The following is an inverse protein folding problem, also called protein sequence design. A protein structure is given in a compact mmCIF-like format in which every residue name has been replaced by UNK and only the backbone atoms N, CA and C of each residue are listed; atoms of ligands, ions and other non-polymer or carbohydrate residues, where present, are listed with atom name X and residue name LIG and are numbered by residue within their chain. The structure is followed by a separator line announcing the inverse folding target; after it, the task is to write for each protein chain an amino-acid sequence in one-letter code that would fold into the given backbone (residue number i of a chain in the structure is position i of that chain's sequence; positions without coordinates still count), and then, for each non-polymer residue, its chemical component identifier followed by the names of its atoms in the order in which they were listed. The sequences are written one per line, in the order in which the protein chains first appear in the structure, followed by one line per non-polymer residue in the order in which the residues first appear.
data_IF_949482381473
#
_entry.id   IF_949482381473
#
_cell.length_a   1.000
_cell.length_b   1.000
_cell.length_c   1.000
_cell.angle_alpha   90.00
_cell.angle_beta   90.00
_cell.angle_gamma   90.00
#
_symmetry.space_group_name_H-M   'P 1'
#
loop_
_entity.id
_entity.type
_entity.pdbx_description
1 polymer ?
#
# COMPACT_ATOMS: atom_id res chain seq x y z
N UNK A 1 -19.86 20.99 -26.75
CA UNK A 1 -19.67 22.03 -27.14
C UNK A 1 -18.40 22.80 -27.45
N UNK A 2 -17.79 23.89 -27.66
CA UNK A 2 -16.88 24.54 -28.11
C UNK A 2 -16.43 26.10 -26.78
N UNK A 3 -15.79 25.86 -26.35
CA UNK A 3 -15.51 27.09 -25.15
C UNK A 3 -14.34 28.03 -25.90
N UNK A 4 -14.02 28.91 -25.83
CA UNK A 4 -13.50 30.13 -26.41
C UNK A 4 -13.06 30.86 -25.22
N UNK A 5 -11.77 30.74 -24.93
CA UNK A 5 -11.09 31.59 -23.56
C UNK A 5 -10.39 33.28 -24.15
N UNK A 6 -10.20 33.96 -23.52
CA UNK A 6 -9.18 35.17 -24.18
C UNK A 6 -8.01 34.98 -23.59
N UNK A 7 -7.25 35.67 -24.01
CA UNK A 7 -5.91 35.81 -23.98
C UNK A 7 -5.38 35.81 -22.38
N UNK A 8 -6.19 35.95 -21.26
CA UNK A 8 -5.67 35.49 -20.23
C UNK A 8 -5.80 34.04 -19.49
N UNK A 9 -6.32 33.51 -20.03
CA UNK A 9 -6.22 31.74 -20.07
C UNK A 9 -4.66 31.60 -20.16
N UNK A 10 -4.12 32.08 -21.50
CA UNK A 10 -3.13 31.44 -21.48
C UNK A 10 -1.81 32.09 -20.36
N UNK A 11 -1.89 32.79 -19.29
CA UNK A 11 -1.31 33.67 -18.68
C UNK A 11 -1.13 32.67 -17.61
N UNK A 12 -2.18 31.59 -17.45
CA UNK A 12 -2.35 30.82 -16.15
C UNK A 12 -0.80 29.93 -15.72
N UNK A 13 -0.51 29.52 -14.69
CA UNK A 13 0.39 28.62 -14.68
C UNK A 13 -0.50 27.13 -14.74
N UNK A 14 0.82 26.08 -14.83
CA UNK A 14 0.44 24.80 -15.78
C UNK A 14 -0.45 24.28 -14.19
N UNK A 15 -0.18 24.55 -13.57
CA UNK A 15 -1.30 23.94 -12.04
C UNK A 15 -2.64 24.16 -12.10
N UNK A 16 -2.82 25.94 -12.50
CA UNK A 16 -4.16 26.59 -12.67
C UNK A 16 -4.74 26.26 -13.88
N UNK A 17 -4.17 26.16 -15.23
CA UNK A 17 -4.47 25.71 -16.30
C UNK A 17 -5.37 24.11 -15.89
N UNK A 18 -5.13 23.44 -15.29
CA UNK A 18 -5.15 21.93 -15.50
C UNK A 18 -6.48 22.10 -14.72
N UNK A 19 -6.50 22.75 -13.45
CA UNK A 19 -7.88 22.44 -12.69
C UNK A 19 -8.91 23.65 -13.05
N UNK A 20 -8.58 24.65 -13.95
CA UNK A 20 -9.80 25.56 -14.45
C UNK A 20 -10.16 24.92 -15.64
N UNK A 21 -9.63 23.79 -16.07
CA UNK A 21 -10.09 23.03 -17.55
C UNK A 21 -10.82 21.86 -16.92
N UNK A 22 -10.48 21.55 -15.93
CA UNK A 22 -10.74 19.79 -15.12
C UNK A 22 -12.14 20.66 -14.81
N UNK A 23 -12.26 21.77 -13.90
CA UNK A 23 -13.50 21.95 -13.49
C UNK A 23 -15.12 22.69 -14.09
N UNK A 24 -13.74 23.18 -15.37
CA UNK A 24 -14.99 23.41 -16.68
C UNK A 24 -15.75 22.06 -17.52
N UNK A 25 -14.97 21.44 -17.50
CA UNK A 25 -15.04 20.48 -17.81
C UNK A 25 -16.32 19.24 -17.64
N UNK A 26 -16.13 19.78 -16.06
CA UNK A 26 -16.94 18.37 -14.86
C UNK A 26 -18.27 19.19 -14.96
N UNK A 27 -17.99 20.53 -14.82
CA UNK A 27 -19.44 21.40 -14.64
C UNK A 27 -20.45 21.52 -15.84
N UNK A 28 -20.02 21.69 -17.15
CA UNK A 28 -20.35 21.66 -18.14
C UNK A 28 -21.18 20.73 -19.23
N UNK A 29 -20.40 19.39 -18.79
CA UNK A 29 -20.99 18.24 -19.12
C UNK A 29 -21.90 17.59 -18.74
N UNK A 30 -22.39 18.17 -16.99
CA UNK A 30 -23.54 17.51 -16.31
C UNK A 30 -25.10 18.23 -16.92
N UNK A 31 -24.94 19.30 -17.70
CA UNK A 31 -25.55 20.10 -18.81
C UNK A 31 -26.31 18.87 -20.09
N UNK A 32 -27.75 18.34 -19.86
CA UNK A 32 -27.72 17.68 -20.78
C UNK A 32 -27.82 17.86 -22.11
N UNK A 33 -27.54 17.00 -23.38
CA UNK A 33 -27.23 17.05 -23.98
C UNK A 33 -25.71 17.55 -24.50
N UNK A 34 -24.66 17.34 -23.79
CA UNK A 34 -22.90 17.92 -23.79
C UNK A 34 -21.89 16.88 -22.81
N UNK A 35 -21.61 16.36 -23.44
CA UNK A 35 -20.82 15.10 -23.51
C UNK A 35 -19.41 15.51 -23.46
N UNK A 36 -19.37 16.20 -24.52
CA UNK A 36 -17.86 16.60 -24.07
C UNK A 36 -17.64 18.29 -24.91
N UNK A 37 -16.52 18.76 -24.45
CA UNK A 37 -15.81 20.28 -23.97
C UNK A 37 -14.76 20.33 -25.07
N UNK A 38 -14.95 21.22 -25.93
CA UNK A 38 -13.37 21.62 -26.45
C UNK A 38 -12.70 23.23 -26.37
N UNK A 39 -11.96 23.71 -25.90
CA UNK A 39 -11.41 24.56 -25.36
C UNK A 39 -10.54 25.26 -26.16
N UNK A 40 -10.65 26.42 -27.00
CA UNK A 40 -10.22 27.33 -27.53
C UNK A 40 -9.53 28.73 -26.84
N UNK A 41 -8.45 29.32 -26.65
CA UNK A 41 -7.62 30.29 -26.32
C UNK A 41 -7.10 30.86 -27.54
N UNK A 42 -7.25 32.74 -27.99
CA UNK A 42 -7.21 33.42 -29.03
C UNK A 42 -7.61 32.96 -30.04
N UNK A 43 -8.56 31.81 -30.45
CA UNK A 43 -9.05 31.32 -31.88
C UNK A 43 -8.61 29.52 -32.25
N UNK A 44 -6.77 29.33 -31.01
CA UNK A 44 -6.17 28.12 -31.49
C UNK A 44 -6.90 27.16 -30.53
N UNK A 45 -7.01 25.88 -30.86
CA UNK A 45 -7.11 25.02 -29.81
C UNK A 45 -5.97 25.25 -28.33
N UNK A 46 -6.15 24.48 -27.28
CA UNK A 46 -5.28 24.27 -26.25
C UNK A 46 -4.02 23.38 -26.41
N UNK A 47 -3.16 23.56 -25.72
CA UNK A 47 -2.02 22.31 -25.72
C UNK A 47 -2.00 21.95 -24.69
N UNK A 48 -0.78 20.67 -24.83
CA UNK A 48 -0.57 19.59 -23.53
C UNK A 48 0.67 20.67 -23.64
N UNK A 49 1.45 20.06 -22.28
CA UNK A 49 2.95 20.31 -21.86
C UNK A 49 3.67 19.92 -23.29
N UNK A 50 3.59 18.83 -23.89
CA UNK A 50 4.32 18.41 -25.10
C UNK A 50 3.95 19.60 -26.52
N UNK A 51 2.90 20.28 -26.20
CA UNK A 51 2.79 21.33 -27.16
C UNK A 51 1.43 20.70 -28.23
N UNK A 52 0.81 19.61 -27.94
CA UNK A 52 0.10 18.70 -28.86
C UNK A 52 -1.41 19.22 -28.34
N UNK A 53 -2.30 19.51 -29.29
CA UNK A 53 -3.65 19.76 -29.19
C UNK A 53 -4.09 18.98 -28.38
N UNK A 54 -5.31 19.57 -26.82
CA UNK A 54 -5.93 18.95 -26.03
C UNK A 54 -6.56 18.19 -26.49
N UNK A 55 -7.62 18.32 -27.60
CA UNK A 55 -8.49 18.04 -28.12
C UNK A 55 -9.80 17.70 -27.19
N UNK A 56 -10.93 16.91 -27.59
CA UNK A 56 -12.33 16.68 -26.64
C UNK A 56 -11.84 16.36 -25.36
N UNK A 57 -12.91 16.59 -24.74
CA UNK A 57 -12.56 16.56 -23.02
C UNK A 57 -13.79 16.38 -22.97
N UNK A 58 -13.98 15.46 -21.63
CA UNK A 58 -15.28 14.80 -21.12
C UNK A 58 -14.34 14.39 -19.63
N UNK A 59 -15.70 14.70 -18.87
CA UNK A 59 -15.94 14.14 -17.74
C UNK A 59 -14.36 13.20 -16.91
N UNK A 60 -15.17 12.05 -17.78
CA UNK A 60 -14.05 10.73 -17.14
C UNK A 60 -12.59 10.97 -17.86
N UNK A 61 -11.77 12.20 -18.39
CA UNK A 61 -10.59 12.59 -18.51
C UNK A 61 -10.19 13.22 -16.76
N UNK A 62 -10.86 13.40 -16.20
CA UNK A 62 -10.20 13.74 -14.40
C UNK A 62 -11.11 13.26 -14.19
N UNK A 63 -10.15 13.13 -12.96
CA UNK A 63 -10.28 11.92 -11.85
C UNK A 63 -11.27 12.86 -10.48
N UNK A 64 -12.29 12.27 -10.35
CA UNK A 64 -13.28 13.17 -9.68
C UNK A 64 -13.13 13.29 -8.38
N UNK A 65 -11.56 13.35 -8.05
CA UNK A 65 -11.44 14.45 -6.50
C UNK A 65 -9.97 13.58 -5.96
N UNK A 66 -9.26 14.61 -5.82
CA UNK A 66 -7.81 14.56 -4.90
C UNK A 66 -8.44 13.37 -3.81
N UNK A 67 -9.81 13.05 -2.90
CA UNK A 67 -10.41 12.38 -2.55
C UNK A 67 -9.98 10.78 -2.75
N UNK A 68 -10.37 10.51 -3.88
CA UNK A 68 -9.37 8.93 -4.10
C UNK A 68 -8.40 9.32 -4.44
N UNK A 69 -7.65 9.86 -4.56
CA UNK A 69 -5.97 9.91 -4.45
C UNK A 69 -5.33 9.93 -3.10
N UNK A 70 -6.22 9.89 -2.03
CA UNK A 70 -5.50 10.32 -0.79
C UNK A 70 -7.06 10.14 -0.01
N UNK A 71 -7.75 8.83 0.07
CA UNK A 71 -8.73 8.41 0.70
C UNK A 71 -8.08 7.46 1.31
N UNK A 72 -8.24 7.90 2.71
CA UNK A 72 -8.04 6.86 3.90
C UNK A 72 -9.59 6.10 4.21
N UNK A 73 -9.28 5.38 4.37
CA UNK A 73 -10.19 4.15 4.93
C UNK A 73 -9.87 3.81 6.30
N UNK A 74 -10.59 3.44 7.12
CA UNK A 74 -10.92 2.63 8.02
C UNK A 74 -10.68 0.98 7.71
N UNK A 75 -9.66 0.15 8.25
CA UNK A 75 -9.18 -0.79 7.78
C UNK A 75 -8.73 -1.82 9.61
N UNK A 76 -9.51 -2.85 9.69
CA UNK A 76 -9.15 -3.73 10.81
C UNK A 76 -8.23 -4.80 10.51
N UNK A 77 -7.30 -4.88 10.93
CA UNK A 77 -5.84 -5.80 11.01
C UNK A 77 -6.13 -6.82 11.74
N UNK A 78 -5.53 -7.83 11.50
CA UNK A 78 -5.34 -8.77 12.42
C UNK A 78 -3.75 -9.10 12.65
N UNK A 79 -3.10 -9.02 13.25
CA UNK A 79 -1.41 -8.58 13.50
C UNK A 79 -1.16 -10.11 14.98
N UNK A 80 -0.11 -10.67 14.25
CA UNK A 80 0.86 -11.56 15.46
C UNK A 80 1.91 -11.40 16.13
N UNK A 81 1.77 -11.13 17.37
CA UNK A 81 3.00 -10.28 17.59
C UNK A 81 3.27 -11.83 19.28
N UNK A 82 4.77 -11.31 19.82
CA UNK A 82 4.96 -12.70 21.00
C UNK A 82 3.87 -12.73 21.94
N UNK A 83 3.94 -13.92 22.55
CA UNK A 83 3.47 -13.73 24.24
C UNK A 83 4.80 -13.42 24.94
N UNK A 84 4.86 -13.43 26.54
CA UNK A 84 5.66 -13.00 27.57
C UNK A 84 6.91 -14.44 27.25
N UNK A 85 6.20 -15.62 26.73
CA UNK A 85 7.43 -16.49 27.19
C UNK A 85 8.42 -16.15 25.53
N UNK A 86 7.77 -15.04 24.47
CA UNK A 86 8.96 -15.13 23.20
C UNK A 86 8.61 -16.34 22.64
N UNK A 87 7.85 -17.70 22.71
CA UNK A 87 7.50 -19.13 22.27
C UNK A 87 6.55 -19.26 21.63
N UNK A 88 5.24 -18.39 21.67
CA UNK A 88 4.47 -18.31 20.55
C UNK A 88 3.46 -17.07 19.94
N UNK A 89 2.70 -16.84 19.33
CA UNK A 89 2.24 -16.08 18.61
C UNK A 89 1.01 -15.53 19.35
N UNK A 90 0.56 -14.76 20.15
CA UNK A 90 -0.96 -13.71 20.76
C UNK A 90 -1.53 -12.94 19.33
N UNK A 91 -2.86 -12.81 19.20
CA UNK A 91 -3.55 -12.21 17.94
C UNK A 91 -4.05 -10.62 18.69
N UNK A 92 -3.66 -9.95 17.97
CA UNK A 92 -3.91 -8.48 18.18
C UNK A 92 -4.46 -7.83 16.60
N UNK A 93 -5.94 -7.06 17.29
CA UNK A 93 -6.33 -6.63 16.24
C UNK A 93 -6.74 -5.15 16.20
N UNK A 94 -6.22 -4.53 14.98
CA UNK A 94 -5.96 -3.19 15.32
C UNK A 94 -6.90 -2.83 14.00
N UNK A 95 -7.39 -1.38 14.18
CA UNK A 95 -8.04 -0.89 13.39
C UNK A 95 -7.04 0.46 13.04
N UNK A 96 -6.41 0.20 11.61
CA UNK A 96 -5.98 1.55 11.51
C UNK A 96 -6.66 2.29 10.13
N UNK A 97 -5.67 3.55 9.62
CA UNK A 97 -5.92 4.68 8.71
C UNK A 97 -5.18 4.08 7.86
N UNK A 98 -6.12 3.28 6.42
CA UNK A 98 -5.24 2.81 5.36
C UNK A 98 -5.13 3.67 4.22
N UNK A 99 -4.10 4.23 3.65
CA UNK A 99 -4.48 5.51 2.74
C UNK A 99 -4.21 4.00 1.10
N UNK A 100 -5.40 5.09 0.44
CA UNK A 100 -5.90 3.81 -0.84
C UNK A 100 -4.59 3.70 -1.88
N UNK A 101 -3.13 4.39 -1.80
CA UNK A 101 -2.17 3.91 -2.66
C UNK A 101 -1.35 3.32 -1.74
N UNK A 102 -1.92 2.64 -0.49
CA UNK A 102 -0.48 1.73 0.31
C UNK A 102 -1.48 0.26 0.26
N UNK A 103 -0.87 -1.02 -0.17
CA UNK A 103 -1.17 -2.04 -0.27
C UNK A 103 -1.41 -2.60 1.11
N UNK A 104 -2.51 -3.36 1.61
CA UNK A 104 -2.72 -4.24 3.11
C UNK A 104 -1.73 -4.57 3.46
N UNK A 105 -0.63 -5.43 2.87
CA UNK A 105 0.50 -6.56 2.71
C UNK A 105 1.31 -5.50 3.09
N UNK A 106 1.57 -4.75 2.63
CA UNK A 106 2.81 -3.50 2.63
C UNK A 106 2.72 -3.02 4.55
N UNK A 107 0.61 -2.56 4.74
CA UNK A 107 0.13 -1.86 6.06
C UNK A 107 0.44 -3.04 6.89
N UNK A 108 0.70 -4.00 6.94
CA UNK A 108 0.63 -5.15 7.83
C UNK A 108 2.12 -5.07 8.60
N UNK A 109 3.05 -5.46 7.66
CA UNK A 109 4.16 -5.71 7.82
C UNK A 109 5.19 -4.33 8.50
N UNK A 110 4.38 -3.09 7.99
CA UNK A 110 5.01 -2.06 8.70
C UNK A 110 4.24 -1.84 10.24
N UNK A 111 3.12 -2.13 10.30
CA UNK A 111 2.35 -1.96 11.64
C UNK A 111 3.12 -3.53 12.85
N UNK A 112 3.64 -4.28 11.87
CA UNK A 112 4.34 -5.44 12.75
C UNK A 112 5.42 -4.94 12.80
N UNK A 113 6.41 -4.01 12.50
CA UNK A 113 7.32 -3.01 12.93
C UNK A 113 7.70 -2.33 13.94
N UNK A 114 6.02 -1.27 13.52
CA UNK A 114 5.86 -0.84 14.89
C UNK A 114 6.09 -0.86 16.11
N UNK A 115 5.30 -2.67 15.85
CA UNK A 115 5.35 -2.79 17.51
C UNK A 115 3.83 -3.27 17.84
N UNK A 116 3.50 -4.18 18.95
CA UNK A 116 2.36 -3.86 19.56
C UNK A 116 1.75 -3.12 20.28
N UNK A 117 0.22 -2.90 20.41
CA UNK A 117 0.03 -1.96 21.41
C UNK A 117 -0.72 -2.39 22.35
N UNK A 118 -1.30 -3.77 22.26
CA UNK A 118 -1.68 -4.04 23.69
C UNK A 118 -0.73 -4.49 24.95
N UNK A 119 -1.16 -4.84 25.80
CA UNK A 119 -0.41 -5.12 26.91
C UNK A 119 -0.40 -6.84 27.01
N UNK A 120 0.82 -7.08 27.02
CA UNK A 120 1.40 -8.60 27.42
C UNK A 120 1.44 -8.60 25.88
N UNK A 121 1.76 -8.28 25.04
CA UNK A 121 2.24 -8.60 23.78
C UNK A 121 3.57 -7.79 23.22
N UNK A 122 4.29 -8.72 22.59
CA UNK A 122 6.03 -8.52 22.60
C UNK A 122 6.03 -8.40 20.94
N UNK A 123 7.40 -7.50 21.14
CA UNK A 123 7.37 -7.10 19.53
C UNK A 123 8.37 -8.58 18.88
N UNK A 124 8.30 -8.36 17.60
CA UNK A 124 8.81 -10.23 16.69
C UNK A 124 9.74 -9.27 15.90
N UNK A 125 10.12 -7.97 15.18
CA UNK A 125 10.67 -7.26 14.72
C UNK A 125 11.23 -6.16 15.57
N UNK A 126 12.34 -6.20 15.25
CA UNK A 126 13.44 -5.23 15.50
C UNK A 126 12.21 -3.60 14.76
N UNK A 127 12.48 -2.48 15.59
CA UNK A 127 11.67 -1.29 15.36
C UNK A 127 12.62 -0.34 14.48
N UNK A 128 14.10 -0.83 13.86
CA UNK A 128 14.77 -0.15 12.86
C UNK A 128 15.28 -1.05 11.44
N UNK A 129 14.21 -2.10 11.53
CA UNK A 129 14.04 -3.04 10.33
C UNK A 129 13.44 -2.17 9.15
N UNK A 130 13.80 -1.99 8.04
CA UNK A 130 13.05 -1.54 6.97
C UNK A 130 12.42 -2.32 5.69
N UNK A 131 10.75 -1.88 5.64
CA UNK A 131 10.22 -2.69 4.28
C UNK A 131 11.05 -1.76 3.34
N UNK A 132 11.64 -2.52 2.84
CA UNK A 132 12.40 -2.07 1.14
C UNK A 132 10.69 -2.36 0.08
N UNK A 133 10.43 -3.46 0.21
CA UNK A 133 9.37 -3.74 -0.90
C UNK A 133 8.41 -5.09 -0.59
N UNK A 134 7.14 -4.71 -1.34
CA UNK A 134 5.71 -5.75 -0.91
C UNK A 134 5.57 -6.08 -2.45
N UNK A 135 5.56 -7.27 -2.93
CA UNK A 135 4.64 -7.78 -3.97
C UNK A 135 3.86 -9.22 -3.65
N UNK A 136 2.74 -8.77 -4.30
CA UNK A 136 1.87 -10.33 -4.44
C UNK A 136 1.59 -11.26 -5.98
N UNK A 137 2.08 -12.13 -6.42
CA UNK A 137 2.38 -12.95 -7.20
C UNK A 137 1.78 -14.32 -7.04
N UNK A 138 0.68 -14.63 -7.60
CA UNK A 138 0.55 -15.82 -7.71
C UNK A 138 -0.42 -16.58 -5.95
N UNK A 139 -0.75 -15.37 -5.49
CA UNK A 139 -1.30 -15.67 -3.71
C UNK A 139 -0.06 -15.79 -2.84
N UNK A 140 1.33 -15.88 -3.71
CA UNK A 140 2.33 -15.68 -2.89
C UNK A 140 3.02 -13.76 -2.60
N UNK A 141 3.39 -13.72 -1.30
CA UNK A 141 3.26 -12.07 -0.84
C UNK A 141 5.30 -12.46 -0.51
N UNK A 142 5.48 -11.66 -1.67
CA UNK A 142 7.06 -11.54 -1.36
C UNK A 142 7.54 -10.34 -0.69
N UNK A 143 7.75 -10.00 0.49
CA UNK A 143 8.69 -9.31 0.98
C UNK A 143 10.03 -9.00 1.13
N UNK A 144 10.63 -7.70 0.90
CA UNK A 144 11.93 -7.60 1.09
C UNK A 144 12.18 -6.67 1.84
N UNK A 145 12.69 -6.84 2.89
CA UNK A 145 13.53 -6.37 4.15
C UNK A 145 14.83 -6.13 3.98
N UNK A 146 15.30 -4.92 4.86
CA UNK A 146 16.98 -4.44 5.11
C UNK A 146 17.68 -5.74 6.08
N UNK A 147 18.94 -5.72 5.94
CA UNK A 147 19.96 -6.67 6.73
C UNK A 147 19.29 -6.40 8.11
N UNK A 148 19.10 -5.32 8.82
CA UNK A 148 18.76 -5.08 10.47
C UNK A 148 17.76 -6.28 10.88
N UNK A 149 17.24 -6.80 10.00
CA UNK A 149 15.78 -7.66 10.14
C UNK A 149 16.74 -9.34 10.78
N UNK A 150 18.02 -9.55 10.10
CA UNK A 150 19.16 -10.88 10.15
C UNK A 150 19.71 -10.70 11.99
N UNK A 151 19.93 -9.47 11.56
CA UNK A 151 20.30 -8.73 13.39
C UNK A 151 19.26 -9.19 14.55
N UNK A 152 18.19 -9.72 14.26
CA UNK A 152 16.98 -9.10 15.10
C UNK A 152 17.82 -10.21 16.74
N UNK A 153 17.57 -9.22 17.46
CA UNK A 153 18.08 -9.22 18.96
C UNK A 153 16.91 -9.78 19.95
N UNK A 154 15.53 -9.24 19.94
CA UNK A 154 14.36 -9.98 20.46
C UNK A 154 14.82 -11.12 21.48
N UNK A 155 14.62 -11.26 22.34
CA UNK A 155 14.00 -12.42 22.86
C UNK A 155 13.42 -13.23 22.88
N UNK A 156 13.29 -13.73 21.65
CA UNK A 156 11.96 -14.83 21.32
C UNK A 156 12.61 -16.06 19.94
N UNK A 157 11.82 -16.97 20.61
CA UNK A 157 12.63 -18.20 19.60
C UNK A 157 12.56 -17.95 18.01
N UNK A 158 13.48 -18.40 17.31
CA UNK A 158 13.81 -18.12 15.89
C UNK A 158 12.63 -18.16 15.21
N UNK A 159 11.66 -18.60 15.16
CA UNK A 159 10.22 -19.52 14.24
C UNK A 159 9.65 -17.99 14.52
N UNK A 160 9.47 -17.73 15.46
CA UNK A 160 8.53 -16.52 15.72
C UNK A 160 8.88 -14.96 14.76
N UNK A 161 9.80 -14.38 14.86
CA UNK A 161 9.64 -13.62 13.89
C UNK A 161 9.11 -13.60 12.52
N UNK A 162 9.30 -14.61 11.98
CA UNK A 162 8.94 -15.63 10.58
C UNK A 162 7.58 -15.37 10.69
N UNK A 163 7.01 -16.45 11.58
CA UNK A 163 5.48 -16.68 11.72
C UNK A 163 4.87 -15.46 12.39
N UNK A 164 5.16 -14.75 13.03
CA UNK A 164 4.86 -13.22 12.99
C UNK A 164 4.26 -12.31 11.79
N UNK A 165 5.18 -12.27 10.35
CA UNK A 165 4.69 -11.96 8.98
C UNK A 165 3.87 -12.62 8.40
N UNK A 166 4.03 -14.32 8.63
CA UNK A 166 3.86 -15.22 7.61
C UNK A 166 1.92 -15.31 8.13
N UNK A 167 1.78 -15.17 9.45
CA UNK A 167 0.27 -15.71 10.21
C UNK A 167 -0.29 -14.64 9.86
N UNK A 168 0.01 -12.97 9.99
CA UNK A 168 -0.64 -11.65 9.87
C UNK A 168 -0.68 -11.26 8.43
N UNK A 169 0.57 -11.88 7.30
CA UNK A 169 -0.22 -11.69 6.20
C UNK A 169 -1.48 -12.80 5.41
N UNK A 170 -1.20 -14.12 5.94
CA UNK A 170 -2.17 -14.92 5.53
C UNK A 170 -3.58 -14.81 5.98
N UNK A 171 -4.01 -13.37 6.82
CA UNK A 171 -5.23 -12.96 6.84
C UNK A 171 -6.26 -12.61 6.05
N UNK A 172 -4.73 -12.15 5.04
CA UNK A 172 -5.80 -11.51 3.78
C UNK A 172 -5.94 -12.71 2.85
N UNK A 173 -7.27 -12.55 2.50
CA UNK A 173 -7.60 -14.07 1.35
C UNK A 173 -6.72 -13.85 -0.04
N UNK A 174 -5.85 -13.06 -0.23
CA UNK A 174 -5.17 -12.64 -1.03
C UNK A 174 -4.07 -13.75 -0.96
N UNK A 175 -2.93 -14.00 0.11
CA UNK A 175 -2.26 -14.32 0.51
C UNK A 175 -2.12 -15.62 1.19
N UNK A 176 -1.70 -16.90 0.58
CA UNK A 176 -1.85 -18.08 0.73
C UNK A 176 -0.08 -18.61 1.27
N UNK A 177 0.83 -17.78 0.84
CA UNK A 177 2.36 -18.19 1.26
C UNK A 177 2.92 -17.18 1.14
N UNK A 178 4.35 -16.67 1.50
CA UNK A 178 5.01 -15.93 2.16
C UNK A 178 6.56 -15.84 1.27
N UNK A 179 6.90 -15.34 1.13
CA UNK A 179 8.42 -15.11 0.55
C UNK A 179 9.02 -14.12 1.35
N UNK A 180 9.93 -14.30 2.19
CA UNK A 180 11.11 -13.28 2.80
C UNK A 180 12.59 -13.26 2.13
N UNK A 181 12.42 -12.00 1.66
CA UNK A 181 14.22 -11.32 0.95
C UNK A 181 14.72 -10.92 1.83
N UNK A 182 16.13 -10.60 1.62
CA UNK A 182 17.04 -9.81 2.66
C UNK A 182 17.69 -8.66 1.28
N UNK A 183 17.59 -7.58 1.48
CA UNK A 183 18.48 -6.66 0.39
C UNK A 183 18.25 -7.56 -1.33
N UNK A 184 17.19 -7.97 -1.18
CA UNK A 184 16.64 -8.45 -2.72
C UNK A 184 17.35 -9.72 -3.08
N UNK A 185 18.26 -10.80 -2.13
CA UNK A 185 18.09 -11.87 -1.81
C UNK A 185 17.60 -13.04 -1.06
N UNK A 186 17.36 -14.14 -1.24
CA UNK A 186 16.43 -14.93 -0.51
C UNK A 186 17.55 -16.22 -0.32
N UNK A 187 19.04 -16.33 -0.56
CA UNK A 187 19.87 -16.90 0.62
C UNK A 187 20.23 -17.05 1.71
N UNK A 188 20.03 -15.47 2.66
CA UNK A 188 20.40 -15.96 3.77
C UNK A 188 19.58 -16.86 4.76
N UNK A 189 19.97 -17.01 5.52
CA UNK A 189 19.18 -17.99 6.51
C UNK A 189 19.24 -17.10 8.30
N UNK A 190 18.65 -16.89 8.78
CA UNK A 190 17.61 -16.85 9.68
C UNK A 190 17.96 -16.91 11.11
N UNK A 191 18.83 -16.50 11.70
CA UNK A 191 19.44 -17.01 13.12
C UNK A 191 20.17 -18.61 13.02
N UNK A 192 20.66 -18.39 11.80
CA UNK A 192 21.49 -19.69 11.28
C UNK A 192 20.61 -20.99 11.77
N UNK A 193 19.20 -21.01 11.72
CA UNK A 193 17.95 -22.13 11.64
C UNK A 193 17.39 -22.06 10.67
N UNK A 194 16.97 -20.87 10.03
CA UNK A 194 16.09 -20.78 8.81
C UNK A 194 16.16 -20.47 7.80
N UNK A 195 16.14 -21.18 6.68
CA UNK A 195 16.29 -20.90 5.34
C UNK A 195 15.96 -19.81 4.88
N UNK A 196 16.10 -18.34 4.34
CA UNK A 196 14.87 -17.80 3.70
C UNK A 196 14.80 -17.98 2.45
N UNK A 197 15.44 -18.84 1.72
CA UNK A 197 14.95 -19.50 0.32
C UNK A 197 13.47 -20.46 1.01
N UNK A 198 13.46 -21.14 1.78
CA UNK A 198 12.07 -21.22 1.93
C UNK A 198 10.47 -20.16 1.58
N UNK A 199 9.76 -20.97 0.70
CA UNK A 199 8.36 -19.98 1.07
C UNK A 199 7.36 -21.08 2.15
N UNK A 200 6.91 -19.97 3.15
CA UNK A 200 6.44 -20.11 3.83
C UNK A 200 4.95 -20.25 3.88
N UNK A 201 4.25 -21.39 4.75
CA UNK A 201 2.69 -20.95 4.34
C UNK A 201 2.34 -20.70 6.02
N UNK A 202 1.22 -20.44 6.53
CA UNK A 202 0.58 -20.41 8.02
C UNK A 202 0.67 -21.26 8.37
N UNK A 203 0.88 -21.45 9.51
CA UNK A 203 1.33 -22.25 10.89
C UNK A 203 0.77 -21.92 12.65
N UNK A 204 -0.72 -22.63 12.58
CA UNK A 204 -1.24 -22.47 13.47
C UNK A 204 -0.35 -22.85 15.08
N UNK A 205 0.22 -24.07 14.99
CA UNK A 205 1.16 -24.56 16.16
C UNK A 205 2.33 -23.65 16.81
N UNK A 206 2.20 -22.27 16.20
CA UNK A 206 2.77 -21.13 16.90
C UNK A 206 1.86 -20.61 17.46
N UNK A 207 0.75 -20.54 17.38
CA UNK A 207 -0.49 -19.02 17.73
C UNK A 207 -1.39 -19.93 19.09
N UNK A 208 -1.39 -18.86 20.11
CA UNK A 208 -1.82 -19.53 21.19
C UNK A 208 -2.91 -19.55 20.96
N UNK A 209 -3.57 -21.05 21.10
CA UNK A 209 -5.25 -21.23 21.09
C UNK A 209 -5.52 -21.89 20.29
N UNK A 210 -4.32 -21.75 18.66
CA UNK A 210 -4.55 -21.85 17.14
C UNK A 210 -4.84 -23.76 17.14
N UNK A 211 -5.51 -24.09 16.37
CA UNK A 211 -6.15 -25.41 15.80
C UNK A 211 -5.92 -25.85 14.29
N UNK A 212 -5.38 -26.24 14.10
CA UNK A 212 -5.44 -27.00 12.68
C UNK A 212 -6.58 -27.77 12.92
N UNK A 213 -7.64 -27.42 12.32
CA UNK A 213 -8.69 -27.88 11.35
C UNK A 213 -8.73 -28.63 10.37
#
# INVERSE_FOLDING_TARGET
LYLYADANYALMNSVQEILCRAALTKTLTQIPDIEYLSIYCAEQPITDAAGNPVGMLSASDFVDSIRDVNSFERTELTLYFANEAGDQLVEEKREVMQNSNTSLERLIVEQLIEGPQELGHYATIPSDVKLLNVSVNDSVCSINLDSAFLNNALDVAAYIPIYSIVDSLAELSTVSRVQIRINGSQDDVFRDQIPLSTVFERNYDYIVGGKND
#
